data_IF_300562277711
#
_entry.id   IF_300562277711
#
_cell.length_a   1.000
_cell.length_b   1.000
_cell.length_c   1.000
_cell.angle_alpha   90.00
_cell.angle_beta   90.00
_cell.angle_gamma   90.00
#
_symmetry.space_group_name_H-M   'P 1'
#
loop_
_entity.id
_entity.type
_entity.pdbx_description
1 polymer ?
#
# COMPACT_ATOMS: atom_id res chain seq x y z
N UNK A 1 -8.88 10.02 0.58
CA UNK A 1 -9.80 9.27 0.44
C UNK A 1 -10.32 10.23 1.74
N UNK A 2 -11.81 10.57 1.21
CA UNK A 2 -11.94 11.71 2.18
C UNK A 2 -10.99 13.12 1.85
N UNK A 3 -10.92 13.55 2.66
CA UNK A 3 -9.81 14.10 2.98
C UNK A 3 -8.30 14.08 3.18
N UNK A 4 -8.20 13.07 3.02
CA UNK A 4 -6.79 12.40 3.03
C UNK A 4 -5.88 12.08 1.22
N UNK A 5 -4.82 11.64 1.11
CA UNK A 5 -4.16 11.31 0.48
C UNK A 5 -3.06 9.96 0.49
N UNK A 6 -3.32 9.30 -0.06
CA UNK A 6 -2.41 8.17 -0.12
C UNK A 6 -1.34 8.48 -1.59
N UNK A 7 0.07 7.79 -0.80
CA UNK A 7 0.77 8.24 -2.01
C UNK A 7 2.29 7.34 -1.62
N UNK A 8 3.10 7.17 -2.34
CA UNK A 8 4.13 6.18 -2.28
C UNK A 8 5.54 6.87 -1.74
N UNK A 9 6.35 6.55 -1.22
CA UNK A 9 7.28 7.20 -0.49
C UNK A 9 8.78 6.18 0.29
N UNK A 10 9.61 6.80 0.11
CA UNK A 10 10.77 6.17 0.83
C UNK A 10 11.52 6.67 1.69
N UNK A 11 11.24 6.20 3.01
CA UNK A 11 12.03 7.02 4.14
C UNK A 11 13.23 6.43 4.42
N UNK A 12 13.99 5.57 3.52
CA UNK A 12 15.49 5.12 3.92
C UNK A 12 15.54 3.89 4.57
N UNK A 13 14.34 3.05 5.59
CA UNK A 13 14.41 1.80 6.40
C UNK A 13 13.23 0.80 5.84
N UNK A 14 11.62 1.27 5.36
CA UNK A 14 11.26 0.75 4.86
C UNK A 14 10.65 0.67 3.33
N UNK A 15 11.96 1.31 2.37
CA UNK A 15 12.06 1.42 1.00
C UNK A 15 10.64 2.25 0.50
N UNK A 16 10.40 2.15 -0.90
CA UNK A 16 8.86 2.79 -1.64
C UNK A 16 7.69 1.99 -0.99
N UNK A 17 7.03 2.34 -0.08
CA UNK A 17 5.73 1.73 1.02
C UNK A 17 4.78 2.54 0.37
N UNK A 18 3.50 2.51 0.78
CA UNK A 18 2.29 3.41 0.83
C UNK A 18 1.96 4.37 1.79
N UNK A 19 1.86 5.56 2.16
CA UNK A 19 1.84 6.41 2.68
C UNK A 19 0.79 7.23 2.85
N UNK A 20 0.26 7.71 4.13
CA UNK A 20 -1.16 8.39 4.40
C UNK A 20 -0.97 10.11 4.57
N UNK A 21 -1.75 10.97 4.12
CA UNK A 21 -0.99 12.21 4.59
C UNK A 21 -2.99 13.04 4.42
N UNK A 22 -2.85 14.23 5.58
CA UNK A 22 -4.21 14.75 5.66
C UNK A 22 -3.48 16.06 5.27
N UNK A 23 -2.67 16.19 4.73
CA UNK A 23 -1.57 17.72 3.92
C UNK A 23 -1.05 17.87 5.19
N UNK A 24 -0.72 17.28 6.46
CA UNK A 24 -0.14 18.67 7.89
C UNK A 24 0.90 17.55 7.86
N UNK A 25 2.31 17.96 8.39
CA UNK A 25 3.55 17.16 8.78
C UNK A 25 3.12 16.01 9.68
N UNK A 26 2.31 16.47 10.90
CA UNK A 26 2.03 15.49 11.72
C UNK A 26 0.81 14.51 11.71
N UNK A 27 0.02 14.83 10.65
CA UNK A 27 -0.60 13.38 9.97
C UNK A 27 0.03 13.10 8.43
N UNK A 28 1.31 13.08 8.30
CA UNK A 28 1.99 12.25 7.32
C UNK A 28 2.49 11.15 8.29
N UNK A 29 2.34 9.52 7.60
CA UNK A 29 2.51 8.59 8.12
C UNK A 29 2.84 7.30 7.21
N UNK A 30 3.63 6.58 7.47
CA UNK A 30 3.69 5.26 6.68
C UNK A 30 2.32 4.18 7.01
N UNK A 31 1.60 4.51 5.97
CA UNK A 31 -0.03 3.38 5.99
C UNK A 31 0.78 2.24 6.18
N UNK A 32 1.69 1.35 5.93
CA UNK A 32 1.81 -0.07 5.92
C UNK A 32 3.44 -0.37 5.35
N UNK A 33 3.75 -1.35 5.94
CA UNK A 33 5.04 -1.57 5.37
C UNK A 33 4.67 -2.83 4.74
N UNK A 34 4.38 -2.91 2.82
CA UNK A 34 3.61 -4.07 2.66
C UNK A 34 4.60 -5.06 2.41
N UNK A 35 6.05 -4.60 2.02
CA UNK A 35 7.69 -5.52 1.65
C UNK A 35 8.22 -5.19 2.62
N UNK A 36 8.53 -5.53 3.78
CA UNK A 36 9.23 -5.52 4.98
C UNK A 36 10.93 -5.51 4.34
N UNK A 37 11.31 -4.41 5.46
CA UNK A 37 12.90 -4.31 4.86
C UNK A 37 13.00 -3.16 3.96
N UNK A 38 13.87 -2.90 3.37
CA UNK A 38 14.19 -1.62 2.91
C UNK A 38 14.27 -2.06 1.16
N UNK A 39 12.55 -2.99 1.12
CA UNK A 39 12.66 -3.03 -0.99
C UNK A 39 11.20 -2.66 -0.76
N UNK A 40 11.36 -1.96 -1.73
CA UNK A 40 9.46 -1.31 -2.40
C UNK A 40 8.73 -2.75 -2.30
N UNK A 41 7.18 -2.20 -2.10
CA UNK A 41 6.22 -2.89 -2.18
C UNK A 41 5.63 -2.70 -3.33
N UNK A 42 5.59 -1.22 -4.09
CA UNK A 42 4.96 -0.70 -5.20
C UNK A 42 5.74 -0.35 -6.47
N UNK A 43 5.11 -0.95 -7.50
CA UNK A 43 5.21 -0.07 -8.48
C UNK A 43 4.01 -0.08 -9.47
N UNK A 44 2.77 0.45 -10.02
CA UNK A 44 1.66 -0.53 -10.61
C UNK A 44 0.64 1.12 -10.85
N UNK A 45 -0.88 0.51 -11.13
CA UNK A 45 -2.02 1.45 -10.96
C UNK A 45 -2.94 1.75 -9.78
N UNK A 46 -3.01 2.62 -9.63
CA UNK A 46 -4.58 2.69 -8.55
C UNK A 46 -5.78 2.90 -9.03
N UNK A 47 -6.87 2.52 -7.91
CA UNK A 47 -7.78 2.69 -8.41
C UNK A 47 -8.66 3.20 -7.29
N UNK A 48 -9.95 4.12 -7.46
CA UNK A 48 -10.61 4.53 -5.71
C UNK A 48 -12.02 3.99 -6.09
N UNK A 49 -12.66 3.00 -5.80
CA UNK A 49 -14.26 2.81 -5.62
C UNK A 49 -14.78 3.18 -4.21
N UNK A 50 -15.50 4.59 -4.45
CA UNK A 50 -16.05 4.63 -2.88
C UNK A 50 -14.87 5.29 -1.90
N UNK A 51 -14.99 4.80 -0.96
CA UNK A 51 -13.85 5.28 -0.11
C UNK A 51 -12.57 3.81 -0.07
N UNK A 52 -13.03 3.56 -0.74
CA UNK A 52 -11.79 2.46 -0.90
C UNK A 52 -10.63 2.62 -1.84
N UNK A 53 -9.46 2.80 -1.79
CA UNK A 53 -8.38 2.49 -2.85
C UNK A 53 -7.89 1.49 -2.93
N UNK A 54 -8.00 1.11 -4.33
CA UNK A 54 -7.71 -0.82 -4.68
C UNK A 54 -6.04 -0.15 -5.44
N UNK A 55 -4.96 -0.97 -5.35
CA UNK A 55 -3.78 -0.84 -5.88
C UNK A 55 -2.92 -2.23 -5.94
N UNK A 56 -1.99 -2.18 -6.88
CA UNK A 56 -1.06 -3.40 -6.82
C UNK A 56 0.22 -3.40 -5.53
N UNK A 57 0.31 -4.00 -5.05
CA UNK A 57 1.86 -4.58 -4.50
C UNK A 57 1.94 -5.87 -4.54
N UNK A 58 3.20 -5.60 -3.79
CA UNK A 58 4.53 -6.97 -3.67
C UNK A 58 3.94 -7.21 -2.11
N UNK A 59 3.98 -8.54 -2.00
CA UNK A 59 4.51 -8.99 -0.49
C UNK A 59 5.56 -9.87 -0.95
N UNK A 60 6.47 -10.40 0.14
CA UNK A 60 6.87 -12.02 0.05
C UNK A 60 6.61 -12.79 0.19
N UNK A 61 5.15 -13.14 0.34
CA UNK A 61 4.20 -14.01 0.76
C UNK A 61 3.33 -14.29 -0.43
N UNK A 62 3.04 -13.07 -0.66
CA UNK A 62 1.98 -13.13 -2.21
C UNK A 62 1.97 -13.35 -3.57
N UNK A 63 3.42 -12.32 -3.44
CA UNK A 63 4.05 -11.77 -5.05
C UNK A 63 2.99 -10.59 -5.42
N UNK A 64 3.09 -10.18 -6.37
CA UNK A 64 2.75 -8.88 -7.06
C UNK A 64 0.92 -8.79 -6.89
N UNK A 65 0.10 -8.48 -5.94
CA UNK A 65 -1.65 -8.86 -5.96
C UNK A 65 -1.90 -7.81 -5.93
N UNK A 66 -3.23 -8.13 -5.19
CA UNK A 66 -4.46 -6.69 -5.34
C UNK A 66 -4.63 -6.07 -3.82
N UNK A 67 -4.04 -5.05 -3.36
CA UNK A 67 -4.55 -4.51 -2.18
C UNK A 67 -5.58 -3.48 -2.59
N UNK A 68 -5.81 -3.18 -1.00
CA UNK A 68 -7.17 -2.52 -0.78
C UNK A 68 -6.72 -1.67 0.45
N UNK A 69 -7.06 -0.57 0.42
CA UNK A 69 -6.73 0.56 1.70
C UNK A 69 -7.91 1.07 1.89
N UNK A 70 -8.60 1.31 3.18
CA UNK A 70 -9.41 2.66 3.56
C UNK A 70 -8.63 4.24 4.59
N UNK A 71 -7.41 4.10 4.12
CA UNK A 71 -6.16 5.03 4.56
C UNK A 71 -6.39 5.06 5.75
N UNK A 72 -6.19 3.87 6.36
CA UNK A 72 -5.41 3.35 7.91
C UNK A 72 -4.71 1.86 7.61
N UNK A 73 -3.73 1.98 8.68
CA UNK A 73 -2.69 0.79 8.74
C UNK A 73 -4.21 -0.76 8.83
N UNK A 74 -4.94 -0.91 9.48
CA UNK A 74 -5.72 -1.98 9.82
C UNK A 74 -6.38 -2.17 8.65
N UNK A 75 -7.17 -1.29 8.00
CA UNK A 75 -8.00 -1.09 6.83
C UNK A 75 -6.95 -1.38 4.93
N UNK A 76 -5.74 -1.56 5.36
CA UNK A 76 -4.58 -2.14 4.25
C UNK A 76 -4.19 -3.50 4.42
N UNK A 77 -5.28 -4.13 3.14
CA UNK A 77 -4.85 -5.44 3.74
C UNK A 77 -5.20 -6.09 2.31
N UNK A 78 -4.25 -7.14 1.83
CA UNK A 78 -4.67 -7.96 0.13
C UNK A 78 -5.87 -8.60 0.54
N UNK A 79 -6.01 -8.12 -0.49
CA UNK A 79 -8.11 -8.37 -1.31
C UNK A 79 -7.86 -9.63 -1.23
N UNK A 80 -7.34 -10.24 -2.54
CA UNK A 80 -7.32 -11.72 -2.51
C UNK A 80 -5.42 -11.92 -3.12
N UNK A 81 -5.24 -12.95 -3.22
CA UNK A 81 -4.28 -13.73 -4.11
C UNK A 81 -4.86 -14.71 -4.82
N UNK A 82 -4.41 -14.02 -5.83
CA UNK A 82 -5.28 -14.21 -7.43
C UNK A 82 -4.33 -15.20 -7.57
N UNK A 83 -3.16 -15.27 -7.67
CA UNK A 83 -1.90 -16.07 -8.30
C UNK A 83 -1.24 -16.68 -7.15
N UNK A 84 -1.67 -17.96 -6.97
CA UNK A 84 -1.43 -18.38 -5.12
C UNK A 84 0.35 -18.58 -5.13
N UNK A 85 0.97 -18.21 -4.63
CA UNK A 85 2.01 -18.31 -4.37
C UNK A 85 3.08 -16.70 -4.26
N UNK A 86 4.18 -17.07 -4.01
CA UNK A 86 5.28 -15.49 -4.39
C UNK A 86 5.71 -15.13 -5.32
N UNK A 87 5.12 -15.92 -6.73
CA UNK A 87 4.89 -15.45 -7.85
C UNK A 87 4.18 -14.08 -8.62
N UNK A 88 3.04 -14.09 -7.64
CA UNK A 88 2.17 -12.99 -8.01
C UNK A 88 1.19 -12.87 -9.42
N UNK A 89 0.42 -12.00 -9.70
CA UNK A 89 -0.02 -11.93 -11.07
C UNK A 89 0.49 -10.55 -11.79
#
# INVERSE_FOLDING_TARGET
LGDRVVFWADDGAHGMEPWVTDGTPGGTSLLRDINPGASRSAFGWAALLGSTLYFRAYDPEHGCELWKTDGTGPGTVLVRDVSPGPVGS
#
